data_IF_695267770906
#
_entry.id   IF_695267770906
#
_cell.length_a   1.000
_cell.length_b   1.000
_cell.length_c   1.000
_cell.angle_alpha   90.00
_cell.angle_beta   90.00
_cell.angle_gamma   90.00
#
_symmetry.space_group_name_H-M   'P 1'
#
loop_
_entity.id
_entity.type
_entity.pdbx_description
1 polymer ?
#
# COMPACT_ATOMS: atom_id res chain seq x y z
N UNK A 1 -11.72 -19.55 -32.36
CA UNK A 1 -10.49 -19.23 -31.76
C UNK A 1 -11.56 -18.60 -30.78
N UNK A 2 -12.35 -19.16 -29.22
CA UNK A 2 -12.60 -19.02 -28.59
C UNK A 2 -11.74 -18.36 -27.23
N UNK A 3 -12.46 -17.85 -26.30
CA UNK A 3 -11.46 -16.95 -25.47
C UNK A 3 -11.50 -18.49 -23.94
N UNK A 4 -10.25 -18.03 -23.76
CA UNK A 4 -9.99 -19.27 -22.77
C UNK A 4 -10.42 -18.99 -21.71
N UNK A 5 -11.13 -17.92 -21.28
CA UNK A 5 -11.71 -17.14 -19.63
C UNK A 5 -13.00 -17.88 -19.28
N UNK A 6 -13.52 -18.94 -19.65
CA UNK A 6 -14.25 -19.92 -18.72
C UNK A 6 -14.51 -21.63 -19.08
N UNK A 7 -13.38 -22.28 -18.99
CA UNK A 7 -13.60 -23.89 -19.05
C UNK A 7 -14.54 -24.38 -17.99
N UNK A 8 -15.18 -25.03 -17.94
CA UNK A 8 -16.31 -25.72 -17.13
C UNK A 8 -15.56 -26.87 -16.93
N UNK A 9 -14.43 -26.74 -15.73
CA UNK A 9 -13.94 -27.78 -15.20
C UNK A 9 -14.97 -28.93 -14.86
N UNK A 10 -15.66 -28.73 -14.26
CA UNK A 10 -16.67 -29.77 -14.29
C UNK A 10 -17.48 -30.76 -15.45
N UNK A 11 -17.66 -30.03 -16.97
CA UNK A 11 -17.91 -30.77 -17.98
C UNK A 11 -16.61 -31.49 -18.49
N UNK A 12 -15.29 -30.95 -18.48
CA UNK A 12 -14.39 -31.28 -19.17
C UNK A 12 -13.32 -32.59 -18.70
N UNK A 13 -13.32 -33.51 -19.67
CA UNK A 13 -12.58 -34.97 -19.23
C UNK A 13 -11.36 -34.88 -19.85
N UNK A 14 -10.90 -34.30 -20.93
CA UNK A 14 -9.75 -34.10 -21.30
C UNK A 14 -8.43 -33.80 -20.47
N UNK A 15 -7.83 -34.44 -19.89
CA UNK A 15 -6.73 -34.60 -18.89
C UNK A 15 -5.47 -32.64 -19.67
N UNK A 16 -5.45 -33.47 -20.91
CA UNK A 16 -4.59 -32.17 -21.33
C UNK A 16 -5.05 -30.96 -21.43
N UNK A 17 -6.56 -30.48 -21.68
CA UNK A 17 -7.11 -29.06 -21.33
C UNK A 17 -7.09 -28.37 -20.12
N UNK A 18 -7.29 -29.47 -19.42
CA UNK A 18 -7.84 -28.91 -18.18
C UNK A 18 -6.12 -29.08 -17.51
N UNK A 19 -4.80 -29.83 -17.81
CA UNK A 19 -3.88 -29.11 -17.62
C UNK A 19 -3.14 -27.99 -17.89
N UNK A 20 -3.47 -27.94 -19.17
CA UNK A 20 -3.02 -26.19 -20.06
C UNK A 20 -4.27 -25.41 -19.31
N UNK A 21 -5.23 -25.72 -19.30
CA UNK A 21 -6.02 -24.43 -18.41
C UNK A 21 -5.55 -24.20 -16.73
N UNK A 22 -5.25 -25.56 -15.97
CA UNK A 22 -4.63 -25.22 -14.63
C UNK A 22 -3.48 -24.01 -14.93
N UNK A 23 -2.09 -24.39 -15.38
CA UNK A 23 -1.14 -24.17 -15.72
C UNK A 23 -1.39 -22.68 -15.82
N UNK A 24 -2.22 -22.11 -17.30
CA UNK A 24 -2.56 -20.68 -17.40
C UNK A 24 -2.96 -19.60 -16.33
N UNK A 25 -4.40 -20.27 -15.08
CA UNK A 25 -4.78 -20.01 -14.23
C UNK A 25 -3.97 -19.75 -13.19
N UNK A 26 -2.70 -20.46 -13.21
CA UNK A 26 -1.81 -20.55 -12.15
C UNK A 26 -1.27 -19.04 -12.25
N UNK A 27 -0.72 -18.58 -13.76
CA UNK A 27 0.03 -17.50 -14.20
C UNK A 27 -0.86 -16.57 -14.15
N UNK A 28 -2.35 -16.66 -13.89
CA UNK A 28 -3.08 -15.15 -13.81
C UNK A 28 -3.27 -14.84 -12.77
N UNK A 29 -2.79 -16.05 -11.51
CA UNK A 29 -2.71 -15.90 -10.21
C UNK A 29 -4.32 -15.92 -9.55
N UNK A 30 -4.91 -16.62 -10.31
CA UNK A 30 -5.96 -17.54 -9.85
C UNK A 30 -6.00 -18.88 -9.40
N UNK A 31 -5.49 -18.79 -8.27
CA UNK A 31 -5.07 -19.87 -7.69
C UNK A 31 -6.25 -21.02 -7.15
N UNK A 32 -7.06 -20.73 -7.21
CA UNK A 32 -8.99 -21.45 -6.62
C UNK A 32 -9.09 -22.02 -8.17
N UNK A 33 -9.06 -21.72 -9.28
CA UNK A 33 -9.36 -22.39 -10.83
C UNK A 33 -7.78 -23.46 -11.04
N UNK A 34 -7.11 -22.65 -10.91
CA UNK A 34 -6.08 -23.76 -11.02
C UNK A 34 -6.12 -24.93 -10.15
N UNK A 35 -6.03 -24.40 -8.50
CA UNK A 35 -6.57 -25.98 -8.10
C UNK A 35 -7.10 -26.75 -8.72
N UNK A 36 -8.32 -26.27 -8.93
CA UNK A 36 -9.20 -26.95 -9.44
C UNK A 36 -9.52 -27.86 -10.38
N UNK A 37 -8.86 -27.55 -11.30
CA UNK A 37 -8.64 -28.16 -12.76
C UNK A 37 -7.61 -29.03 -12.64
N UNK A 38 -6.79 -28.62 -11.39
CA UNK A 38 -5.02 -29.89 -11.37
C UNK A 38 -5.95 -31.00 -10.90
N UNK A 39 -6.52 -30.61 -9.62
CA UNK A 39 -6.92 -31.67 -9.19
C UNK A 39 -7.68 -32.76 -9.95
N UNK A 40 -8.70 -32.01 -10.59
CA UNK A 40 -9.20 -33.18 -11.65
C UNK A 40 -8.83 -33.64 -12.58
N UNK A 41 -7.54 -33.12 -13.11
CA UNK A 41 -6.41 -33.83 -13.99
C UNK A 41 -5.78 -35.26 -13.13
N UNK A 42 -5.15 -34.65 -12.25
CA UNK A 42 -4.46 -36.12 -11.26
C UNK A 42 -5.80 -36.84 -10.63
N UNK A 43 -6.81 -36.99 -11.06
CA UNK A 43 -7.69 -38.05 -10.86
C UNK A 43 -8.52 -38.64 -11.69
N UNK A 44 -8.41 -38.47 -13.01
CA UNK A 44 -8.73 -38.29 -14.33
C UNK A 44 -7.15 -39.20 -14.49
N UNK A 45 -5.96 -38.80 -14.63
CA UNK A 45 -4.71 -39.58 -14.98
C UNK A 45 -3.65 -39.37 -13.80
N UNK A 46 -3.70 -40.74 -12.91
CA UNK A 46 -3.24 -40.67 -11.47
C UNK A 46 -1.32 -40.94 -12.23
N UNK A 47 -1.19 -41.33 -12.86
CA UNK A 47 0.63 -41.80 -13.50
C UNK A 47 0.83 -40.10 -14.43
N UNK A 48 0.54 -38.92 -14.64
CA UNK A 48 0.84 -38.01 -15.25
C UNK A 48 1.73 -36.97 -14.48
N UNK A 49 2.75 -37.41 -14.21
CA UNK A 49 3.90 -36.95 -13.45
C UNK A 49 3.81 -35.22 -13.47
N UNK A 50 3.76 -34.89 -15.09
CA UNK A 50 3.45 -33.03 -14.99
C UNK A 50 2.25 -33.00 -14.42
N UNK A 51 1.16 -32.99 -14.18
CA UNK A 51 -0.16 -32.54 -13.48
C UNK A 51 -0.14 -32.75 -12.27
N UNK A 52 0.65 -33.89 -11.99
CA UNK A 52 1.13 -33.90 -9.99
C UNK A 52 2.45 -32.25 -9.83
N UNK A 53 3.10 -32.17 -10.77
CA UNK A 53 4.27 -31.18 -10.39
C UNK A 53 3.16 -29.79 -10.57
N UNK A 54 2.24 -29.71 -11.45
CA UNK A 54 1.80 -28.31 -12.00
C UNK A 54 0.82 -28.60 -10.45
N UNK A 55 -0.02 -29.29 -10.05
CA UNK A 55 -0.81 -29.66 -8.54
C UNK A 55 -0.13 -29.01 -7.35
N UNK A 56 1.47 -29.33 -7.23
CA UNK A 56 2.55 -28.51 -6.15
C UNK A 56 2.54 -27.81 -6.21
N UNK A 57 2.58 -26.95 -7.25
CA UNK A 57 2.68 -25.15 -7.02
C UNK A 57 1.72 -24.50 -7.29
N UNK A 58 0.71 -24.95 -7.19
CA UNK A 58 -0.34 -23.97 -6.62
C UNK A 58 -0.93 -24.19 -4.99
N UNK A 59 -0.89 -25.37 -5.30
CA UNK A 59 -1.76 -26.19 -3.55
C UNK A 59 -1.05 -25.05 -2.70
N UNK A 60 -1.67 -24.63 -1.35
CA UNK A 60 -1.49 -23.74 -0.57
C UNK A 60 -1.10 -24.03 0.84
N UNK A 61 -1.19 -25.58 1.18
CA UNK A 61 -1.12 -26.52 2.14
C UNK A 61 0.20 -27.24 2.10
N UNK A 62 0.79 -27.16 3.22
CA UNK A 62 2.48 -27.65 3.48
C UNK A 62 2.20 -29.35 2.89
N UNK A 63 1.15 -29.86 3.45
CA UNK A 63 1.20 -30.93 3.69
C UNK A 63 0.88 -31.79 2.33
N UNK A 64 -0.40 -31.29 1.55
CA UNK A 64 -0.77 -31.42 0.28
C UNK A 64 0.58 -31.50 -0.68
N UNK A 65 0.94 -30.51 -0.68
CA UNK A 65 2.54 -30.28 -1.59
C UNK A 65 3.20 -31.15 -1.65
N UNK A 66 3.81 -31.58 -0.32
CA UNK A 66 4.59 -32.66 0.52
C UNK A 66 3.92 -33.56 -0.59
N UNK A 67 2.83 -34.00 -0.75
CA UNK A 67 2.54 -35.18 -1.25
C UNK A 67 2.21 -35.40 -2.73
N UNK A 68 2.01 -34.42 -3.31
CA UNK A 68 2.16 -33.93 -4.45
C UNK A 68 3.51 -34.15 -5.03
N UNK A 69 4.75 -33.52 -4.61
CA UNK A 69 6.20 -33.86 -4.68
C UNK A 69 6.10 -34.81 -4.55
N UNK A 70 6.14 -36.01 -3.75
CA UNK A 70 6.55 -37.24 -3.82
C UNK A 70 5.90 -38.16 -4.57
N UNK A 71 4.52 -37.93 -4.79
CA UNK A 71 3.84 -38.65 -6.53
C UNK A 71 4.33 -37.85 -7.34
N UNK A 72 5.30 -36.94 -7.71
CA UNK A 72 5.97 -36.89 -8.80
C UNK A 72 7.04 -37.87 -8.73
N UNK A 73 7.89 -37.86 -7.59
CA UNK A 73 8.95 -38.67 -7.65
C UNK A 73 8.69 -40.13 -7.76
N UNK A 74 7.63 -40.84 -7.29
CA UNK A 74 7.25 -42.49 -7.65
C UNK A 74 7.14 -42.07 -8.99
N UNK A 75 6.66 -41.66 -10.09
CA UNK A 75 6.55 -41.65 -11.41
C UNK A 75 7.51 -41.08 -12.22
N UNK A 76 8.99 -40.53 -11.62
CA UNK A 76 9.86 -40.24 -12.61
C UNK A 76 10.76 -39.65 -11.43
N UNK A 77 11.70 -40.90 -10.61
CA UNK A 77 12.57 -40.76 -9.62
C UNK A 77 13.83 -39.33 -10.47
N UNK A 78 13.59 -39.04 -11.89
CA UNK A 78 14.72 -38.15 -11.97
C UNK A 78 14.46 -37.29 -11.93
N UNK A 79 13.23 -36.85 -11.41
CA UNK A 79 12.79 -35.16 -11.89
C UNK A 79 13.38 -34.13 -10.40
N UNK A 80 14.10 -33.54 -11.18
CA UNK A 80 15.46 -32.10 -10.43
C UNK A 80 14.06 -31.13 -9.60
N UNK A 81 12.63 -30.80 -10.36
CA UNK A 81 11.89 -29.62 -9.53
C UNK A 81 11.33 -30.47 -8.62
N UNK A 82 10.70 -31.73 -8.54
CA UNK A 82 9.93 -32.39 -7.55
C UNK A 82 11.14 -32.36 -6.15
N UNK A 83 12.48 -33.18 -6.26
CA UNK A 83 13.66 -32.77 -5.59
C UNK A 83 13.91 -31.97 -4.81
N UNK A 84 13.98 -30.90 -5.63
CA UNK A 84 14.39 -30.03 -5.16
C UNK A 84 12.75 -28.88 -4.48
N UNK A 85 11.48 -29.04 -4.67
CA UNK A 85 10.55 -29.14 -3.65
C UNK A 85 10.44 -29.51 -2.55
N UNK A 86 10.39 -30.80 -2.72
CA UNK A 86 10.97 -31.44 -0.89
C UNK A 86 11.55 -31.09 0.07
N UNK A 87 12.86 -30.87 -0.65
CA UNK A 87 14.07 -29.99 0.21
C UNK A 87 14.03 -28.91 0.72
N UNK A 88 13.35 -27.84 -0.05
CA UNK A 88 13.18 -26.34 0.10
C UNK A 88 11.70 -26.62 1.54
N UNK A 89 10.59 -27.69 1.39
CA UNK A 89 10.28 -27.99 2.13
C UNK A 89 10.63 -28.42 3.58
N UNK A 90 11.21 -29.22 3.36
CA UNK A 90 12.67 -29.86 4.23
C UNK A 90 13.07 -28.69 5.48
N UNK A 91 13.79 -27.94 4.49
CA UNK A 91 14.46 -26.56 5.01
C UNK A 91 13.50 -25.34 5.83
N UNK A 92 12.43 -25.67 5.18
CA UNK A 92 11.39 -24.37 6.30
C UNK A 92 10.80 -25.15 7.13
N UNK A 93 11.02 -26.54 7.36
CA UNK A 93 10.38 -27.57 8.59
C UNK A 93 12.02 -27.39 9.77
N UNK A 94 13.17 -27.31 9.26
CA UNK A 94 14.23 -26.88 9.81
C UNK A 94 14.56 -26.02 10.23
N UNK A 95 13.55 -24.76 10.02
CA UNK A 95 13.95 -23.59 10.88
C UNK A 95 13.21 -24.13 12.50
N UNK A 96 13.94 -24.31 13.58
CA UNK A 96 13.33 -24.87 14.90
C UNK A 96 12.48 -23.68 15.41
N UNK A 97 11.53 -23.59 15.23
CA UNK A 97 10.84 -22.77 16.28
C UNK A 97 11.14 -23.49 17.91
N UNK A 98 11.56 -22.33 18.27
CA UNK A 98 11.92 -22.79 19.90
C UNK A 98 10.51 -23.64 20.21
N UNK A 99 10.97 -24.36 21.22
CA UNK A 99 9.77 -25.27 21.61
C UNK A 99 9.25 -24.64 22.82
N UNK A 100 8.28 -24.12 22.64
CA UNK A 100 7.44 -23.17 23.42
C UNK A 100 6.49 -24.24 24.28
N UNK A 101 7.47 -23.90 25.66
CA UNK A 101 7.30 -24.53 26.51
C UNK A 101 5.48 -24.12 27.13
N UNK A 102 4.84 -24.90 26.85
CA UNK A 102 3.09 -24.89 27.21
C UNK A 102 2.90 -24.88 28.73
N UNK A 103 3.21 -23.35 29.37
CA UNK A 103 2.96 -23.51 30.75
C UNK A 103 1.52 -24.46 31.19
N UNK A 104 1.73 -25.08 32.15
CA UNK A 104 0.11 -25.71 32.29
C UNK A 104 -0.79 -25.35 32.44
N UNK A 105 -2.24 -25.56 31.45
CA UNK A 105 -3.24 -24.85 31.72
C UNK A 105 -3.43 -25.06 33.33
N UNK A 106 -4.09 -23.88 34.07
CA UNK A 106 -4.42 -24.09 35.50
C UNK A 106 -6.16 -24.33 35.18
N UNK A 107 -6.53 -25.60 35.28
CA UNK A 107 -8.13 -26.00 35.30
C UNK A 107 -9.24 -24.91 36.06
N UNK A 108 -8.88 -24.29 37.25
CA UNK A 108 -9.38 -23.49 37.98
C UNK A 108 -10.02 -22.65 37.14
N UNK A 109 -11.48 -21.91 37.17
CA UNK A 109 -12.05 -20.94 36.48
C UNK A 109 -11.47 -19.76 36.90
N UNK A 110 -10.89 -18.75 36.27
CA UNK A 110 -10.50 -17.42 36.87
C UNK A 110 -11.53 -16.73 37.03
N UNK A 111 -12.17 -16.19 38.25
CA UNK A 111 -12.77 -15.53 38.99
C UNK A 111 -12.19 -14.49 38.32
N UNK A 112 -12.78 -13.63 38.04
CA UNK A 112 -12.89 -11.65 37.37
C UNK A 112 -13.09 -11.30 38.72
N UNK A 113 -11.52 -10.29 38.70
CA UNK A 113 -11.49 -9.61 40.10
C UNK A 113 -12.78 -8.72 40.04
N UNK A 114 -13.08 -8.41 41.25
CA UNK A 114 -14.27 -7.59 41.48
C UNK A 114 -13.52 -6.05 40.70
N UNK A 115 -14.81 -5.75 39.48
CA UNK A 115 -14.00 -4.78 38.40
C UNK A 115 -14.98 -3.44 39.24
N UNK A 116 -13.53 -2.90 40.22
CA UNK A 116 -13.73 -1.18 40.54
C UNK A 116 -14.07 -0.58 39.53
N UNK A 117 -15.34 -0.04 39.95
CA UNK A 117 -16.21 0.88 39.02
C UNK A 117 -15.43 2.11 38.04
N UNK A 118 -14.60 2.15 37.26
CA UNK A 118 -13.61 3.40 36.81
C UNK A 118 -14.66 4.13 36.24
N UNK A 119 -13.98 5.48 36.57
CA UNK A 119 -14.97 6.86 36.16
C UNK A 119 -14.32 7.56 34.98
N UNK A 120 -14.72 7.75 34.13
CA UNK A 120 -14.17 8.70 33.16
C UNK A 120 -13.64 9.89 33.35
N UNK A 121 -11.89 9.76 33.13
CA UNK A 121 -11.30 11.51 32.93
C UNK A 121 -11.59 12.29 32.91
N UNK A 122 -12.76 12.32 31.78
CA UNK A 122 -13.37 13.89 31.57
C UNK A 122 -14.67 13.89 31.91
N UNK A 123 -15.70 12.88 32.72
CA UNK A 123 -16.30 12.33 33.07
C UNK A 123 -16.59 11.75 34.67
N UNK A 124 -16.60 12.49 35.63
CA UNK A 124 -16.28 11.71 36.85
C UNK A 124 -17.55 10.90 37.08
N UNK A 125 -18.73 11.52 36.62
CA UNK A 125 -20.00 11.30 36.73
C UNK A 125 -20.39 9.82 36.19
N UNK A 126 -19.67 8.97 34.97
CA UNK A 126 -19.98 8.47 34.48
C UNK A 126 -19.10 6.98 34.27
N UNK A 127 -19.58 6.02 34.52
CA UNK A 127 -18.95 4.44 34.53
C UNK A 127 -19.00 3.77 33.67
N UNK A 128 -17.01 3.27 33.18
CA UNK A 128 -16.47 3.13 32.12
C UNK A 128 -15.78 2.11 32.50
N UNK A 129 -15.71 0.98 31.47
CA UNK A 129 -14.96 -0.07 31.30
C UNK A 129 -13.86 -0.28 30.19
N UNK A 130 -14.18 1.13 29.23
CA UNK A 130 -13.20 1.77 28.76
C UNK A 130 -11.95 1.88 28.77
N UNK A 131 -10.75 1.93 28.38
CA UNK A 131 -9.33 2.10 28.32
C UNK A 131 -8.65 2.55 27.00
N UNK A 132 -8.11 3.76 26.76
CA UNK A 132 -7.05 4.12 26.02
C UNK A 132 -6.12 3.08 25.62
N UNK A 133 -5.82 2.44 24.73
CA UNK A 133 -4.40 2.02 23.60
C UNK A 133 -3.51 2.56 24.46
N UNK A 134 -2.93 3.71 24.63
CA UNK A 134 -2.13 4.49 24.32
C UNK A 134 -1.75 5.11 25.78
N UNK A 135 -2.18 5.50 26.48
CA UNK A 135 -2.30 6.23 27.99
C UNK A 135 -3.10 5.52 28.72
N UNK A 136 -3.59 3.99 28.65
CA UNK A 136 -4.72 3.18 29.64
C UNK A 136 -5.54 4.14 30.69
N UNK A 137 -5.86 5.18 30.27
CA UNK A 137 -6.74 6.16 30.96
C UNK A 137 -8.26 5.88 30.70
N UNK A 138 -9.17 5.78 31.59
CA UNK A 138 -10.64 5.44 31.36
C UNK A 138 -11.15 6.42 30.94
N UNK A 139 -11.90 5.70 29.63
CA UNK A 139 -12.69 7.14 28.55
C UNK A 139 -14.13 6.50 28.17
N UNK A 140 -14.94 6.96 28.51
CA UNK A 140 -16.79 6.85 28.26
C UNK A 140 -16.90 6.60 26.77
N UNK A 141 -17.80 6.19 26.49
CA UNK A 141 -18.21 5.32 25.16
C UNK A 141 -18.18 7.19 24.06
N UNK A 142 -18.95 8.24 24.94
CA UNK A 142 -18.90 9.63 24.33
C UNK A 142 -17.57 10.30 23.78
N UNK A 143 -16.33 10.14 24.58
CA UNK A 143 -15.28 9.96 24.74
C UNK A 143 -14.13 9.55 23.11
N UNK A 144 -14.81 8.23 23.52
CA UNK A 144 -13.63 6.93 22.92
C UNK A 144 -13.78 7.49 21.62
N UNK A 145 -12.68 7.89 20.77
CA UNK A 145 -12.63 7.49 19.44
C UNK A 145 -11.98 6.61 18.52
N UNK A 146 -12.83 5.49 17.53
CA UNK A 146 -12.62 4.62 17.18
C UNK A 146 -11.22 4.42 16.16
N UNK A 147 -10.51 3.77 16.57
CA UNK A 147 -9.22 3.13 15.22
C UNK A 147 -8.93 1.96 15.11
N UNK A 148 -8.71 1.40 13.69
CA UNK A 148 -8.78 0.18 13.37
C UNK A 148 -8.07 -1.13 14.91
N UNK A 149 -6.98 -0.50 15.44
CA UNK A 149 -6.68 -1.70 16.53
C UNK A 149 -7.27 -1.02 17.79
N UNK A 150 -8.45 -0.49 17.76
CA UNK A 150 -9.47 -0.15 19.81
C UNK A 150 -9.69 1.33 19.54
N UNK A 151 -9.52 1.89 21.01
CA UNK A 151 -10.06 3.27 21.32
C UNK A 151 -8.74 3.71 21.75
N UNK A 152 -9.12 4.95 21.59
CA UNK A 152 -7.81 6.26 21.89
C UNK A 152 -8.51 7.17 22.62
N UNK A 153 -7.92 7.73 23.58
CA UNK A 153 -8.56 9.55 24.56
C UNK A 153 -8.71 10.68 23.05
N UNK A 154 -9.37 11.61 23.67
CA UNK A 154 -9.57 12.36 22.83
C UNK A 154 -7.62 13.30 22.47
N UNK A 155 -7.01 13.57 23.40
CA UNK A 155 -5.81 13.99 23.68
C UNK A 155 -4.60 13.44 23.02
N UNK A 156 -4.50 11.43 23.21
CA UNK A 156 -3.92 10.68 22.12
C UNK A 156 -3.82 10.99 21.12
N UNK A 157 -5.23 10.98 20.57
CA UNK A 157 -5.46 11.10 18.73
C UNK A 157 -5.22 12.30 18.37
N UNK A 158 -5.22 13.73 19.27
CA UNK A 158 -4.38 14.89 19.15
C UNK A 158 -3.42 14.64 18.80
N UNK A 159 -2.29 14.04 19.80
CA UNK A 159 -1.16 14.09 19.60
C UNK A 159 -0.37 13.03 18.37
N UNK A 160 -1.49 11.69 18.04
CA UNK A 160 -1.23 10.85 16.68
C UNK A 160 -1.81 11.83 15.85
N UNK A 161 -2.07 12.85 14.98
CA UNK A 161 -2.11 13.65 14.67
C UNK A 161 -0.88 14.24 13.69
N UNK A 162 -0.57 14.27 12.92
CA UNK A 162 0.89 14.10 12.47
C UNK A 162 0.85 15.69 12.48
N UNK A 163 2.35 15.94 13.25
CA UNK A 163 2.88 17.86 13.31
C UNK A 163 3.02 18.12 12.02
N UNK A 164 3.31 17.09 11.00
CA UNK A 164 3.12 17.61 9.81
C UNK A 164 2.15 18.61 9.11
N UNK A 165 0.80 18.66 10.34
CA UNK A 165 -0.41 19.91 9.49
C UNK A 165 -0.08 21.25 10.51
N UNK A 166 0.55 21.14 11.27
CA UNK A 166 0.51 22.39 12.43
C UNK A 166 1.91 23.57 11.55
N UNK A 167 1.08 23.96 10.67
CA UNK A 167 1.68 25.20 9.72
C UNK A 167 1.62 25.99 10.78
N UNK A 168 2.84 26.84 11.06
CA UNK A 168 3.34 28.15 11.68
C UNK A 168 3.24 28.88 10.96
N UNK A 169 2.49 30.29 10.99
CA UNK A 169 2.69 31.49 9.64
C UNK A 169 3.89 31.86 9.24
N UNK A 170 5.26 31.51 10.06
CA UNK A 170 6.23 31.83 9.36
C UNK A 170 7.07 30.92 8.69
N UNK A 171 6.68 29.93 8.40
CA UNK A 171 6.69 28.82 7.49
C UNK A 171 6.02 29.15 6.47
N UNK A 172 5.14 29.65 6.49
CA UNK A 172 3.79 30.13 4.93
C UNK A 172 4.80 31.11 4.80
N UNK A 173 5.59 32.11 5.46
CA UNK A 173 5.93 33.33 4.72
C UNK A 173 7.20 33.09 3.65
N UNK A 174 7.84 32.21 4.69
CA UNK A 174 9.00 31.74 3.94
C UNK A 174 8.58 30.60 2.74
N UNK A 175 7.75 29.88 3.14
CA UNK A 175 7.56 29.52 1.64
C UNK A 175 7.11 30.02 0.49
N UNK A 176 5.75 31.16 0.92
CA UNK A 176 5.28 31.88 -0.11
C UNK A 176 6.27 32.85 -0.74
N UNK A 177 7.64 33.25 -0.30
CA UNK A 177 8.69 34.02 0.06
C UNK A 177 9.71 33.12 -1.69
N UNK A 178 10.31 31.90 -0.98
CA UNK A 178 10.75 31.21 -2.12
C UNK A 178 9.83 30.54 -3.57
N UNK A 179 8.44 30.68 -3.38
CA UNK A 179 7.54 30.66 -4.69
C UNK A 179 7.22 31.75 -5.69
N UNK A 180 7.34 32.73 -4.64
CA UNK A 180 7.36 33.64 -5.69
C UNK A 180 8.25 34.22 -6.29
N UNK A 181 9.94 33.86 -6.07
CA UNK A 181 11.00 34.04 -6.42
C UNK A 181 11.40 33.00 -7.57
N UNK A 182 10.80 31.59 -7.20
CA UNK A 182 10.83 30.62 -8.03
C UNK A 182 10.13 31.28 -9.32
N UNK A 183 8.41 31.71 -9.16
CA UNK A 183 7.79 31.80 -10.37
C UNK A 183 8.23 33.12 -11.35
N UNK A 184 8.84 34.08 -10.54
CA UNK A 184 9.43 34.97 -11.13
C UNK A 184 10.92 34.63 -12.25
N UNK A 185 11.55 33.62 -11.35
CA UNK A 185 12.55 33.08 -12.65
C UNK A 185 12.43 32.16 -13.79
N UNK A 186 11.06 31.48 -13.31
CA UNK A 186 10.61 30.48 -14.41
C UNK A 186 9.94 31.43 -15.53
N UNK A 187 9.04 32.45 -15.44
CA UNK A 187 8.44 33.30 -16.33
C UNK A 187 9.75 34.19 -16.85
N UNK A 188 10.81 34.69 -16.71
CA UNK A 188 12.31 35.42 -16.94
C UNK A 188 12.77 34.50 -17.56
N UNK A 189 12.93 33.25 -17.78
CA UNK A 189 13.63 31.94 -18.41
C UNK A 189 12.52 31.77 -19.66
N UNK A 190 11.13 31.64 -19.05
CA UNK A 190 10.49 31.79 -20.44
C UNK A 190 10.75 32.69 -21.11
N UNK A 191 10.72 34.09 -21.04
CA UNK A 191 11.12 35.04 -21.71
C UNK A 191 12.16 34.85 -22.55
N UNK A 192 13.18 34.15 -22.18
CA UNK A 192 14.47 34.02 -23.01
C UNK A 192 14.31 32.69 -24.06
N UNK A 193 14.33 31.72 -23.45
CA UNK A 193 14.20 30.42 -24.01
C UNK A 193 12.33 30.29 -24.88
N UNK A 194 11.89 31.07 -24.79
CA UNK A 194 10.17 30.63 -25.46
C UNK A 194 9.99 29.28 -25.32
N UNK A 195 9.73 29.02 -27.14
CA UNK A 195 9.53 27.36 -27.10
C UNK A 195 10.28 26.31 -26.89
N UNK A 196 11.46 26.40 -26.90
CA UNK A 196 12.98 25.37 -26.63
C UNK A 196 12.48 25.15 -24.76
N UNK A 197 11.69 26.03 -23.67
CA UNK A 197 10.96 25.43 -22.53
C UNK A 197 10.20 24.04 -22.41
N UNK A 198 9.96 23.64 -23.40
CA UNK A 198 8.95 22.71 -23.40
C UNK A 198 10.21 21.68 -23.46
N UNK A 199 10.99 21.05 -23.76
CA UNK A 199 11.77 20.08 -23.55
C UNK A 199 12.41 20.52 -21.70
N UNK A 200 12.81 21.41 -21.34
CA UNK A 200 12.93 21.65 -19.73
C UNK A 200 12.19 21.88 -18.75
N UNK A 201 10.75 22.02 -19.25
CA UNK A 201 9.76 22.17 -18.15
C UNK A 201 9.71 20.96 -17.54
N UNK A 202 10.01 19.65 -17.88
CA UNK A 202 9.93 18.54 -17.19
C UNK A 202 11.42 18.68 -15.82
N UNK A 203 12.32 18.95 -16.51
CA UNK A 203 13.03 19.04 -15.36
C UNK A 203 13.50 20.05 -14.71
N UNK A 204 13.28 21.26 -14.90
CA UNK A 204 12.85 22.38 -14.36
C UNK A 204 11.64 22.58 -13.12
N UNK A 205 10.98 21.86 -13.36
CA UNK A 205 9.31 21.57 -12.40
C UNK A 205 10.21 20.30 -11.31
N UNK A 206 10.65 19.56 -11.70
CA UNK A 206 11.74 18.33 -10.22
C UNK A 206 12.49 19.08 -9.78
N UNK A 207 13.55 19.92 -10.66
CA UNK A 207 14.21 20.85 -9.29
C UNK A 207 13.58 21.97 -8.41
N UNK A 208 12.54 23.09 -9.07
CA UNK A 208 11.98 23.71 -8.42
C UNK A 208 11.26 23.38 -7.13
N UNK A 209 10.67 22.25 -7.26
CA UNK A 209 10.03 21.04 -6.43
C UNK A 209 10.74 20.76 -5.20
N UNK A 210 11.94 20.44 -5.53
CA UNK A 210 13.01 20.12 -4.33
C UNK A 210 13.49 20.82 -3.81
N UNK A 211 13.52 22.31 -4.45
CA UNK A 211 14.23 23.40 -3.40
C UNK A 211 13.20 23.93 -2.61
N UNK A 212 11.83 23.46 -2.95
CA UNK A 212 10.25 24.03 -2.23
C UNK A 212 10.36 23.20 -1.13
N UNK A 213 11.03 22.02 -1.21
CA UNK A 213 10.65 20.87 -0.06
C UNK A 213 11.70 20.71 1.04
N UNK A 214 12.98 21.26 -0.29
CA UNK A 214 14.34 21.52 0.99
C UNK A 214 13.67 22.95 1.54
N UNK A 215 13.42 23.87 1.48
CA UNK A 215 13.22 24.75 1.89
C UNK A 215 12.60 25.26 3.55
N UNK A 216 11.49 24.49 2.94
CA UNK A 216 10.34 24.08 3.94
C UNK A 216 9.74 23.08 4.40
N UNK A 217 10.39 21.62 4.41
CA UNK A 217 10.61 20.37 5.53
C UNK A 217 9.03 20.42 5.61
N UNK A 218 7.84 20.70 5.83
CA UNK A 218 6.74 20.35 6.06
C UNK A 218 5.49 20.29 4.94
N UNK A 219 4.32 19.45 4.73
CA UNK A 219 3.57 19.38 3.57
C UNK A 219 2.56 19.16 4.38
N UNK A 220 1.53 20.43 3.53
CA UNK A 220 0.06 20.32 4.26
C UNK A 220 -0.47 21.39 3.10
N UNK A 221 -1.88 20.50 2.69
CA UNK A 221 -2.94 21.60 2.00
C UNK A 221 -2.98 22.95 2.00
N UNK A 222 -2.82 23.78 2.52
CA UNK A 222 -2.87 24.57 3.40
C UNK A 222 -1.16 25.63 2.67
N UNK A 223 -0.03 24.86 2.83
CA UNK A 223 1.61 25.28 2.51
C UNK A 223 0.81 25.08 0.96
N UNK A 224 0.74 24.43 0.22
CA UNK A 224 0.50 23.66 -1.28
C UNK A 224 -0.26 25.18 -1.72
N UNK A 225 -1.30 25.55 -1.38
CA UNK A 225 -2.15 26.46 -1.58
C UNK A 225 -1.55 27.83 -1.88
N UNK A 226 -0.73 28.43 -0.90
CA UNK A 226 0.01 29.21 -0.34
C UNK A 226 1.02 29.39 -1.73
N UNK A 227 1.64 28.64 -1.88
CA UNK A 227 2.79 28.07 -2.48
C UNK A 227 2.55 28.04 -4.41
N UNK A 228 1.40 27.60 -4.29
CA UNK A 228 0.36 27.60 -5.72
C UNK A 228 -0.03 29.54 -6.20
N UNK A 229 -0.43 30.22 -5.44
CA UNK A 229 -0.93 31.11 -5.09
C UNK A 229 0.70 32.49 -5.58
N UNK A 230 1.69 31.65 -4.85
CA UNK A 230 2.37 32.84 -4.46
C UNK A 230 3.56 32.69 -6.29
N UNK A 231 3.47 31.59 -6.42
CA UNK A 231 3.77 30.99 -7.82
C UNK A 231 3.40 31.56 -8.73
N UNK A 232 1.98 31.70 -8.76
CA UNK A 232 1.18 32.67 -9.91
C UNK A 232 1.27 33.96 -9.63
N UNK A 233 1.58 34.41 -8.73
CA UNK A 233 1.57 35.70 -8.67
C UNK A 233 2.92 36.47 -9.01
N UNK A 234 3.97 35.88 -8.75
CA UNK A 234 5.33 35.61 -9.25
C UNK A 234 5.52 35.99 -10.87
N UNK A 235 4.54 34.81 -11.42
CA UNK A 235 4.61 34.51 -13.12
C UNK A 235 3.96 35.64 -13.63
N UNK A 236 2.69 36.45 -12.77
CA UNK A 236 1.75 36.91 -13.11
C UNK A 236 2.43 38.60 -13.10
N UNK A 237 3.11 38.73 -12.25
CA UNK A 237 3.76 40.11 -12.14
C UNK A 237 5.39 40.35 -13.27
N UNK A 238 5.44 39.07 -13.93
CA UNK A 238 6.87 39.17 -14.98
C UNK A 238 6.30 39.44 -15.86
N UNK A 239 5.08 38.98 -16.50
CA UNK A 239 3.96 38.71 -17.71
C UNK A 239 3.44 39.96 -18.17
N UNK A 240 3.24 40.83 -16.51
CA UNK A 240 2.19 42.17 -16.98
C UNK A 240 3.71 42.99 -18.06
N UNK A 241 4.72 42.99 -18.58
CA UNK A 241 5.37 43.77 -18.85
C UNK A 241 5.89 43.15 -20.21
N UNK A 242 5.18 42.09 -21.19
CA UNK A 242 5.31 41.79 -22.54
C UNK A 242 4.03 41.08 -22.83
N UNK A 243 3.08 41.73 -23.45
CA UNK A 243 1.54 41.56 -24.10
C UNK A 243 1.28 40.22 -24.98
N UNK A 244 2.83 40.08 -25.90
CA UNK A 244 2.40 39.35 -26.83
C UNK A 244 2.26 37.33 -25.89
N UNK A 245 2.93 37.64 -24.59
CA UNK A 245 3.20 36.27 -24.13
C UNK A 245 1.92 35.91 -22.95
N UNK A 246 1.11 36.30 -23.12
CA UNK A 246 -0.29 36.13 -22.02
C UNK A 246 -0.77 34.54 -22.16
N UNK A 247 -0.89 33.96 -23.54
CA UNK A 247 -1.42 33.19 -23.62
C UNK A 247 -0.18 31.78 -23.38
N UNK A 248 0.59 31.67 -23.89
CA UNK A 248 1.80 30.49 -23.25
C UNK A 248 1.97 30.96 -21.67
N UNK A 249 1.98 31.90 -21.12
CA UNK A 249 1.81 32.34 -19.38
C UNK A 249 0.97 31.71 -19.09
N UNK A 250 -0.48 31.75 -19.25
CA UNK A 250 -1.87 31.28 -18.50
C UNK A 250 -1.53 29.12 -19.03
N UNK A 251 -1.07 28.95 -20.30
CA UNK A 251 -0.88 28.00 -20.37
C UNK A 251 -0.03 27.12 -19.19
N UNK A 252 1.20 27.88 -18.78
CA UNK A 252 2.41 27.44 -17.75
C UNK A 252 1.74 27.50 -16.71
N UNK A 253 1.16 28.36 -16.22
CA UNK A 253 0.57 28.47 -14.81
C UNK A 253 -0.74 26.94 -14.47
N UNK A 254 -1.28 26.94 -15.76
CA UNK A 254 -2.02 25.90 -15.64
C UNK A 254 -1.51 25.00 -15.63
N UNK A 255 -0.66 24.90 -16.36
CA UNK A 255 0.19 23.10 -16.41
C UNK A 255 0.55 22.83 -15.21
N UNK A 256 1.58 24.14 -14.37
CA UNK A 256 2.65 24.13 -13.43
C UNK A 256 1.56 23.74 -11.99
N UNK A 257 0.28 24.39 -11.68
CA UNK A 257 -0.88 24.27 -10.73
C UNK A 257 -1.01 23.13 -11.00
N UNK A 258 -1.60 22.39 -12.17
CA UNK A 258 -1.92 20.81 -12.28
C UNK A 258 -0.87 19.64 -12.19
N UNK A 259 0.11 20.06 -12.21
CA UNK A 259 1.66 19.22 -11.90
C UNK A 259 1.86 18.83 -10.33
N UNK A 260 1.66 20.36 -9.99
CA UNK A 260 1.29 20.56 -8.79
C UNK A 260 0.60 20.07 -7.61
N UNK A 261 -0.48 20.22 -7.86
CA UNK A 261 -2.11 19.77 -7.65
C UNK A 261 -1.75 17.71 -7.85
N UNK A 262 -1.35 17.53 -8.87
CA UNK A 262 -1.60 16.05 -9.44
C UNK A 262 -0.45 15.08 -8.33
N UNK A 263 0.92 16.33 -8.12
CA UNK A 263 1.73 15.11 -7.71
C UNK A 263 1.98 15.25 -6.06
N UNK A 264 0.72 15.96 -5.84
CA UNK A 264 0.83 15.88 -4.19
C UNK A 264 0.10 15.33 -3.90
N UNK A 265 -0.89 14.94 -3.99
CA UNK A 265 -2.02 13.52 -4.01
C UNK A 265 -1.02 12.44 -3.49
#
# INVERSE_FOLDING_TARGET
MSSPDTLDIAATEDVATLLAYGESAAQRNDKANARAALRKATRLDPHNAPAWLALAQVVGTFSERRQAFERVLELDPGNVAARGGLEALKSGVSNPHPEVERPPIDPRPLTPPAAEALFCYRHPDVETGLRCIQCSNPICAKCAQTTPVGFLCPDCRKARRSPLYDVTPTDVAKGAAVSFVAGAIGAFATSIFGFFIIFFAALMGETVMRVITWATNKRGPVMQAAAGVALALGALAVTQFLPVRALYAVIFVVVGIATVVTRLK
#
